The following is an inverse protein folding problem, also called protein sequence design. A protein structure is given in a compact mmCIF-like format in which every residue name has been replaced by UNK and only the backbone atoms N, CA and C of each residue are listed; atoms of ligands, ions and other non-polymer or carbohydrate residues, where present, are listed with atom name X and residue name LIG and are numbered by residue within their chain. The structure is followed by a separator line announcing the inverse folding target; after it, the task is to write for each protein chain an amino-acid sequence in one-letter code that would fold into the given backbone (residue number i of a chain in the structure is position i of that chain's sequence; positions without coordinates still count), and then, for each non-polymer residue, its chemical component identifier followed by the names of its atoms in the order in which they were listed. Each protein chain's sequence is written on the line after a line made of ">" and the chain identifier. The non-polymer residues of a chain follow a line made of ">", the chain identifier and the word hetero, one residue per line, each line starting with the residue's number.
data_IF_020545143562
#
_entry.id   IF_020545143562
#
_cell.length_a   1.000
_cell.length_b   1.000
_cell.length_c   1.000
_cell.angle_alpha   90.00
_cell.angle_beta   90.00
_cell.angle_gamma   90.00
#
_symmetry.space_group_name_H-M   'P 1'
#
loop_
_entity.id
_entity.type
_entity.pdbx_description
1 polymer ?
#
# COMPACT_ATOMS: atom_id res chain seq x y z
N UNK A 1 15.38 7.41 28.26
CA UNK A 1 13.98 6.39 27.67
C UNK A 1 15.20 5.84 26.56
N UNK A 2 15.59 4.31 26.31
CA UNK A 2 16.19 3.83 25.28
C UNK A 2 16.16 4.51 23.76
N UNK A 3 17.06 4.71 23.42
CA UNK A 3 17.42 4.84 21.89
C UNK A 3 18.72 4.30 21.00
N UNK A 4 18.17 4.16 19.76
CA UNK A 4 19.72 4.38 18.80
C UNK A 4 19.96 5.23 18.74
N UNK A 5 21.49 5.35 18.17
CA UNK A 5 21.31 6.39 17.56
C UNK A 5 22.12 5.90 16.22
N UNK A 6 21.88 6.63 14.82
CA UNK A 6 22.20 6.29 13.42
C UNK A 6 23.27 7.42 13.59
N UNK A 7 24.26 6.94 12.73
CA UNK A 7 25.66 7.96 12.33
C UNK A 7 25.80 7.35 11.08
N UNK A 8 25.74 7.80 10.02
CA UNK A 8 26.14 7.14 8.82
C UNK A 8 26.14 8.56 7.52
N UNK A 9 26.44 7.95 6.58
CA UNK A 9 26.82 8.66 5.50
C UNK A 9 25.50 8.45 4.04
N UNK A 10 25.25 9.33 3.15
CA UNK A 10 24.29 8.88 2.38
C UNK A 10 25.11 9.80 1.22
N UNK A 11 25.44 9.27 0.34
CA UNK A 11 25.70 10.38 -0.94
C UNK A 11 26.34 11.29 -0.59
N UNK A 12 27.46 10.84 0.13
CA UNK A 12 28.47 11.45 0.84
C UNK A 12 28.25 12.93 1.87
N UNK A 13 26.43 13.09 2.28
CA UNK A 13 26.00 13.78 3.08
C UNK A 13 26.23 12.99 4.53
N UNK A 14 26.70 13.88 5.06
CA UNK A 14 26.04 13.03 6.90
C UNK A 14 24.84 12.81 7.30
N UNK A 15 24.43 11.99 8.34
CA UNK A 15 23.27 11.76 9.11
C UNK A 15 23.70 11.18 10.11
N UNK A 16 23.10 12.55 10.96
CA UNK A 16 23.20 12.08 12.24
C UNK A 16 21.94 12.40 13.05
N UNK A 17 21.14 11.17 13.90
CA UNK A 17 20.26 10.99 14.55
C UNK A 17 19.41 10.06 15.35
N UNK A 18 18.78 9.95 16.40
CA UNK A 18 18.08 9.28 17.75
C UNK A 18 17.08 8.77 17.05
N UNK A 19 16.76 7.36 17.12
CA UNK A 19 15.55 6.56 17.26
C UNK A 19 14.85 6.30 18.52
N UNK A 20 14.12 6.76 19.30
CA UNK A 20 13.74 6.16 20.70
C UNK A 20 12.89 4.63 20.00
N UNK A 21 13.15 3.63 21.79
CA UNK A 21 12.44 2.91 21.55
C UNK A 21 11.38 3.17 23.04
N UNK A 22 10.30 2.32 22.58
CA UNK A 22 9.30 2.13 23.63
C UNK A 22 8.96 0.55 23.76
N UNK A 23 8.61 -0.20 24.36
CA UNK A 23 7.68 -1.08 25.06
C UNK A 23 6.81 -1.40 25.23
N UNK A 24 5.85 -2.55 25.42
CA UNK A 24 4.50 -2.87 25.55
C UNK A 24 4.50 -4.53 26.38
N UNK A 25 3.76 -4.76 27.26
CA UNK A 25 3.65 -6.18 27.85
C UNK A 25 3.23 -7.05 26.57
N UNK A 26 3.81 -8.08 26.96
CA UNK A 26 3.25 -9.00 25.56
C UNK A 26 1.94 -9.16 25.80
N UNK A 27 1.22 -9.83 24.78
CA UNK A 27 -0.11 -10.55 25.02
C UNK A 27 -0.45 -11.38 25.41
N UNK A 28 0.77 -12.40 25.87
CA UNK A 28 0.90 -13.47 26.97
C UNK A 28 1.30 -13.42 28.50
N UNK A 29 1.34 -11.96 28.16
CA UNK A 29 1.82 -11.66 29.99
C UNK A 29 3.42 -11.87 30.20
N UNK A 30 3.95 -12.49 29.43
CA UNK A 30 5.35 -13.13 29.90
C UNK A 30 6.07 -12.35 28.59
N UNK A 31 6.99 -11.12 29.19
CA UNK A 31 7.74 -10.25 28.68
C UNK A 31 7.48 -8.98 27.98
N UNK A 32 8.29 -8.37 27.28
CA UNK A 32 8.26 -7.03 26.91
C UNK A 32 8.30 -6.75 25.25
N UNK A 33 7.53 -6.46 24.25
CA UNK A 33 7.21 -6.59 22.91
C UNK A 33 8.09 -4.68 22.68
N UNK A 34 9.36 -4.57 22.07
CA UNK A 34 10.06 -3.64 22.05
C UNK A 34 9.58 -3.08 20.36
N UNK A 35 9.90 -2.06 20.38
CA UNK A 35 9.17 -1.18 19.12
C UNK A 35 9.94 0.25 19.09
N UNK A 36 9.96 0.75 17.74
CA UNK A 36 10.83 2.03 17.70
C UNK A 36 10.17 2.85 17.51
N UNK A 37 10.26 4.13 17.96
CA UNK A 37 9.66 5.85 17.83
C UNK A 37 10.06 5.92 16.89
N UNK A 38 9.18 6.29 15.56
CA UNK A 38 9.87 6.95 14.16
C UNK A 38 10.29 8.38 14.25
N UNK A 39 11.36 8.88 14.22
CA UNK A 39 11.91 10.64 14.61
C UNK A 39 10.39 11.36 13.66
N UNK A 40 10.31 10.92 12.78
CA UNK A 40 9.12 12.03 11.55
C UNK A 40 7.90 11.47 12.19
N UNK A 41 7.77 10.25 12.01
CA UNK A 41 5.93 10.34 12.72
C UNK A 41 5.32 10.36 13.46
N UNK A 42 6.33 9.98 14.35
CA UNK A 42 6.12 9.79 15.60
C UNK A 42 5.50 8.65 16.15
N UNK A 43 5.20 7.68 15.23
CA UNK A 43 4.28 6.40 15.37
C UNK A 43 5.47 5.50 15.96
N UNK A 44 4.71 4.68 16.68
CA UNK A 44 5.73 3.15 16.85
C UNK A 44 5.36 2.25 15.78
N UNK A 45 6.70 1.53 15.82
CA UNK A 45 7.11 0.47 14.81
C UNK A 45 7.77 -0.16 14.84
N UNK A 46 7.97 -1.80 14.16
CA UNK A 46 9.07 -2.93 14.47
C UNK A 46 9.73 -2.68 13.45
N UNK A 47 9.60 -1.98 12.63
CA UNK A 47 10.21 -1.96 11.55
C UNK A 47 10.73 -0.12 11.22
N UNK A 48 11.43 -0.05 10.35
CA UNK A 48 12.23 0.91 9.81
C UNK A 48 12.66 0.62 8.58
N UNK A 49 12.58 1.91 7.48
CA UNK A 49 12.32 1.70 5.95
C UNK A 49 13.69 2.37 5.78
N UNK A 50 14.86 2.47 4.85
CA UNK A 50 15.72 2.93 4.52
C UNK A 50 15.56 3.68 2.89
N UNK A 51 14.68 4.74 2.95
CA UNK A 51 14.11 5.19 1.41
C UNK A 51 14.91 7.15 1.74
N UNK A 52 15.61 6.90 0.20
CA UNK A 52 15.89 8.41 0.58
C UNK A 52 16.93 9.03 1.50
N UNK A 53 17.89 8.34 1.93
CA UNK A 53 18.82 8.17 2.73
C UNK A 53 18.41 8.29 4.70
N UNK A 54 17.12 7.88 4.72
CA UNK A 54 16.42 7.95 6.28
C UNK A 54 15.79 6.82 6.24
N UNK A 55 16.11 5.91 7.40
CA UNK A 55 15.36 5.36 8.55
C UNK A 55 14.47 5.70 9.16
N UNK A 56 13.26 5.40 8.63
CA UNK A 56 12.01 5.91 9.21
C UNK A 56 10.94 5.06 9.01
N UNK A 57 9.48 5.47 9.65
CA UNK A 57 8.17 4.66 9.33
C UNK A 57 7.89 4.54 7.48
N UNK A 58 6.97 3.15 7.71
CA UNK A 58 6.55 3.85 5.51
C UNK A 58 5.81 5.15 5.83
N UNK A 59 5.55 5.08 6.46
CA UNK A 59 4.50 6.33 6.20
C UNK A 59 5.22 7.60 5.86
N UNK A 60 5.99 7.72 6.51
CA UNK A 60 6.99 9.44 6.38
C UNK A 60 7.62 9.51 4.71
N UNK A 61 7.30 8.30 3.82
CA UNK A 61 7.75 8.35 2.66
C UNK A 61 6.78 8.19 1.40
N UNK A 62 6.50 9.30 0.78
CA UNK A 62 5.18 9.22 -0.11
C UNK A 62 5.86 9.04 -1.36
N UNK A 63 4.81 7.76 -2.45
CA UNK A 63 5.23 6.90 -3.90
C UNK A 63 6.50 6.11 -3.76
N UNK A 64 6.87 5.66 -2.56
CA UNK A 64 7.88 5.06 -2.58
C UNK A 64 7.52 3.34 -1.96
N UNK A 65 6.54 2.95 -2.14
CA UNK A 65 5.51 1.69 -1.82
C UNK A 65 4.55 1.64 -2.58
N UNK A 66 4.70 0.31 -3.05
CA UNK A 66 3.21 0.08 -3.42
C UNK A 66 2.22 -0.02 -2.93
N UNK A 67 0.97 0.89 -3.41
CA UNK A 67 -0.54 0.84 -2.87
C UNK A 67 -0.57 -0.31 -2.12
N UNK A 68 -0.73 -1.68 -2.58
CA UNK A 68 -1.09 -2.55 -1.64
C UNK A 68 -0.40 -2.86 -0.40
N UNK A 69 0.81 -2.83 -0.47
CA UNK A 69 1.89 -3.01 0.90
C UNK A 69 1.20 -1.83 1.81
N UNK A 70 0.36 -0.65 1.77
CA UNK A 70 0.66 0.11 2.97
C UNK A 70 -0.99 0.06 3.30
N UNK A 71 -2.19 -0.53 2.62
CA UNK A 71 -2.52 -0.58 2.65
C UNK A 71 -3.05 -1.81 3.95
N UNK A 72 -4.47 -1.71 4.82
CA UNK A 72 -4.67 -2.29 5.90
C UNK A 72 -5.15 -3.89 5.53
N UNK A 73 -5.06 -5.16 6.27
CA UNK A 73 -5.30 -6.20 6.13
C UNK A 73 -6.81 -6.33 5.64
N UNK A 74 -7.78 -5.72 6.18
CA UNK A 74 -9.12 -5.71 5.60
C UNK A 74 -9.37 -4.63 4.35
N UNK A 75 -8.53 -3.91 4.19
CA UNK A 75 -8.92 -3.12 2.86
C UNK A 75 -8.18 -3.79 1.65
N UNK A 76 -7.31 -4.82 1.98
CA UNK A 76 -6.37 -5.70 0.82
C UNK A 76 -8.16 -7.02 0.59
N UNK A 77 -8.31 -7.23 1.38
CA UNK A 77 -9.32 -8.70 1.15
C UNK A 77 -10.44 -7.95 0.38
N UNK A 78 -11.06 -6.35 1.26
CA UNK A 78 -11.99 -5.74 0.17
C UNK A 78 -11.76 -5.65 -1.39
N UNK A 79 -10.78 -5.19 -1.40
CA UNK A 79 -9.64 -4.55 -2.97
C UNK A 79 -9.83 -6.06 -3.58
N UNK A 80 -9.85 -6.85 -2.79
CA UNK A 80 -9.61 -8.97 -3.50
C UNK A 80 -10.79 -8.40 -4.38
N UNK A 81 -12.15 -8.49 -3.35
CA UNK A 81 -13.66 -9.14 -3.72
C UNK A 81 -14.47 -7.57 -4.40
N UNK A 82 -14.03 -6.95 -3.97
CA UNK A 82 -14.82 -5.78 -4.53
C UNK A 82 -14.17 -4.71 -5.59
N UNK A 83 -12.98 -4.83 -5.47
CA UNK A 83 -11.81 -3.96 -6.05
C UNK A 83 -12.42 -3.77 -7.42
N UNK A 84 -12.72 -4.40 -8.24
CA UNK A 84 -13.51 -4.98 -9.78
C UNK A 84 -14.76 -3.78 -10.20
N UNK A 85 -15.14 -4.00 -8.80
CA UNK A 85 -16.73 -2.84 -8.82
C UNK A 85 -16.66 -1.09 -8.51
N UNK A 86 -15.10 -1.46 -7.39
CA UNK A 86 -15.35 -0.04 -7.31
C UNK A 86 -13.98 0.98 -8.18
N UNK A 87 -13.36 -0.36 -9.67
CA UNK A 87 -12.64 0.84 -10.19
C UNK A 87 -13.40 0.30 -11.50
N UNK A 88 -15.09 -0.29 -11.73
CA UNK A 88 -15.83 0.10 -12.92
C UNK A 88 -15.95 1.11 -13.84
N UNK A 89 -16.27 2.23 -12.95
CA UNK A 89 -16.20 3.52 -14.21
C UNK A 89 -14.74 4.07 -14.43
N UNK A 90 -13.92 3.79 -14.07
CA UNK A 90 -12.35 4.06 -14.39
C UNK A 90 -12.32 2.83 -15.44
N UNK A 91 -12.93 2.00 -15.29
CA UNK A 91 -12.61 1.08 -16.80
C UNK A 91 -13.27 1.14 -17.57
N UNK A 92 -14.30 1.91 -17.41
CA UNK A 92 -15.48 2.46 -18.63
C UNK A 92 -15.05 3.52 -19.01
N UNK A 93 -14.48 4.26 -18.89
CA UNK A 93 -14.17 5.39 -18.86
C UNK A 93 -12.54 5.69 -19.78
N UNK A 94 -11.83 4.34 -19.39
CA UNK A 94 -10.85 4.13 -19.91
C UNK A 94 -10.83 3.37 -21.11
N UNK A 95 -11.75 2.44 -21.68
CA UNK A 95 -12.32 1.78 -22.71
C UNK A 95 -13.12 2.91 -23.83
N UNK A 96 -13.71 4.02 -23.42
CA UNK A 96 -14.46 4.86 -23.96
C UNK A 96 -13.21 6.19 -24.24
N UNK A 97 -12.41 6.13 -24.09
CA UNK A 97 -10.87 7.16 -24.60
C UNK A 97 -11.33 7.03 -26.08
N UNK A 98 -11.10 8.28 -26.81
CA UNK A 98 -10.64 8.52 -27.97
C UNK A 98 -9.85 8.09 -28.69
N UNK A 99 -8.92 7.60 -28.18
CA UNK A 99 -7.66 6.67 -28.83
C UNK A 99 -7.18 5.69 -28.38
N UNK A 100 -8.36 4.77 -27.74
CA UNK A 100 -8.76 3.44 -27.35
C UNK A 100 -8.35 2.50 -28.15
N UNK A 101 -7.24 1.74 -28.18
CA UNK A 101 -7.25 0.28 -29.70
C UNK A 101 -7.67 -0.31 -29.10
N UNK A 102 -8.93 -0.90 -29.52
CA UNK A 102 -9.77 -2.25 -29.38
C UNK A 102 -8.66 -3.72 -29.83
N UNK A 103 -8.93 -3.12 -31.08
CA UNK A 103 -8.27 -4.10 -32.19
C UNK A 103 -6.72 -3.61 -33.28
N UNK A 104 -5.86 -4.96 -33.02
CA UNK A 104 -5.05 -4.90 -33.92
C UNK A 104 -4.39 -5.52 -34.48
N UNK A 105 -4.12 -5.68 -36.16
CA UNK A 105 -4.70 -6.38 -36.99
C UNK A 105 -5.70 -7.58 -37.16
N UNK A 106 -6.87 -7.18 -36.54
CA UNK A 106 -8.21 -7.98 -36.39
C UNK A 106 -8.56 -8.40 -35.65
N UNK A 107 -7.37 -8.54 -34.47
CA UNK A 107 -7.23 -9.48 -33.19
C UNK A 107 -7.81 -8.56 -32.08
N UNK A 108 -8.49 -8.77 -31.04
CA UNK A 108 -8.26 -7.52 -29.47
C UNK A 108 -7.20 -7.98 -28.70
N UNK A 109 -6.85 -6.43 -28.52
CA UNK A 109 -5.66 -6.42 -28.08
C UNK A 109 -5.57 -6.57 -26.58
N UNK A 110 -4.36 -7.36 -25.56
CA UNK A 110 -4.36 -7.48 -24.53
C UNK A 110 -5.07 -6.76 -23.73
N UNK A 111 -4.92 -5.45 -23.94
CA UNK A 111 -5.06 -4.11 -22.83
C UNK A 111 -6.64 -4.28 -23.00
N UNK A 112 -7.97 -4.55 -24.32
CA UNK A 112 -8.45 -4.70 -24.41
C UNK A 112 -9.41 -5.71 -23.44
N UNK A 113 -8.69 -6.86 -23.82
CA UNK A 113 -9.38 -8.37 -23.46
C UNK A 113 -9.39 -7.83 -21.31
N UNK A 114 -8.09 -7.52 -21.23
CA UNK A 114 -8.24 -7.74 -20.03
C UNK A 114 -9.02 -6.48 -19.05
N UNK A 115 -9.26 -5.45 -19.27
CA UNK A 115 -10.44 -4.40 -19.45
C UNK A 115 -11.77 -4.62 -19.10
N UNK A 116 -12.00 -5.85 -20.33
CA UNK A 116 -13.40 -6.61 -20.36
C UNK A 116 -13.57 -7.69 -19.52
N UNK A 117 -12.35 -8.59 -18.94
CA UNK A 117 -12.39 -8.99 -18.08
C UNK A 117 -12.60 -8.40 -16.56
N UNK A 118 -12.09 -7.22 -16.51
CA UNK A 118 -12.17 -6.78 -15.21
C UNK A 118 -13.54 -6.04 -14.89
N UNK A 119 -14.46 -5.91 -16.08
CA UNK A 119 -16.04 -5.40 -16.29
C UNK A 119 -16.88 -6.37 -15.67
N UNK A 120 -16.27 -7.25 -16.62
CA UNK A 120 -16.99 -8.68 -16.10
C UNK A 120 -17.23 -9.00 -14.82
N UNK A 121 -16.12 -8.90 -14.46
CA UNK A 121 -15.83 -9.88 -12.91
C UNK A 121 -16.39 -8.63 -11.51
N UNK A 122 -16.54 -7.62 -12.29
CA UNK A 122 -17.16 -6.17 -11.69
C UNK A 122 -19.00 -6.70 -11.72
N UNK A 123 -19.74 -6.79 -12.94
CA UNK A 123 -20.85 -7.12 -12.83
C UNK A 123 -21.15 -8.25 -12.24
N UNK A 124 -20.85 -9.08 -12.45
CA UNK A 124 -20.62 -10.50 -11.97
C UNK A 124 -21.03 -10.69 -10.39
N UNK A 125 -20.74 -9.52 -9.73
CA UNK A 125 -20.50 -9.45 -7.95
C UNK A 125 -21.97 -9.54 -7.44
N UNK A 126 -22.38 -10.24 -6.43
CA UNK A 126 -23.76 -10.09 -5.83
C UNK A 126 -23.87 -9.13 -5.19
N UNK A 127 -25.55 -8.57 -5.40
CA UNK A 127 -26.06 -7.51 -5.09
C UNK A 127 -25.55 -7.32 -3.45
N UNK A 128 -26.00 -8.39 -2.56
CA UNK A 128 -25.71 -8.53 -1.45
C UNK A 128 -24.41 -7.88 -0.42
N UNK A 129 -23.13 -8.69 -1.07
CA UNK A 129 -22.01 -8.41 -1.39
C UNK A 129 -21.18 -7.24 -1.30
N UNK A 130 -22.01 -6.23 -2.03
CA UNK A 130 -22.18 -4.90 -1.90
C UNK A 130 -22.38 -3.88 -0.77
N UNK A 131 -23.65 -4.14 -0.60
CA UNK A 131 -24.54 -3.67 0.39
C UNK A 131 -24.06 -3.95 1.81
N UNK A 132 -23.61 -4.81 2.00
CA UNK A 132 -22.44 -5.74 3.13
C UNK A 132 -21.20 -4.66 3.34
N UNK A 133 -20.65 -4.10 2.20
CA UNK A 133 -19.38 -3.26 2.31
C UNK A 133 -19.52 -2.00 2.48
N UNK A 134 -20.97 -1.53 1.99
CA UNK A 134 -21.41 0.05 2.37
C UNK A 134 -21.49 0.12 3.70
#
# INVERSE_FOLDING_TARGET
>A
QPYIELDYKYRDEPRNYKVYLTSTPSNLNKGEIWYFICPQTKKRCRKLYSIGGYFLHREAFNGCMYETQTQSKKYRQLDKTLGAYFKSDNLYSELYKKNFKKTYAGKPTKRYLRIMEQIQKAENIPYHEIERAM
#
